data_IF_655320173048
#
_entry.id   IF_655320173048
#
_cell.length_a   1.000
_cell.length_b   1.000
_cell.length_c   1.000
_cell.angle_alpha   90.00
_cell.angle_beta   90.00
_cell.angle_gamma   90.00
#
_symmetry.space_group_name_H-M   'P 1'
#
loop_
_entity.id
_entity.type
_entity.pdbx_description
1 polymer ?
#
# COMPACT_ATOMS: atom_id res chain seq x y z
N UNK A 1 -15.42 20.02 -3.89
CA UNK A 1 -14.66 19.28 -3.48
C UNK A 1 -14.39 18.57 -4.56
N UNK A 2 -13.95 18.96 -5.83
CA UNK A 2 -13.87 18.12 -7.01
C UNK A 2 -11.90 17.26 -6.90
N UNK A 3 -11.06 18.92 -6.34
CA UNK A 3 -9.71 18.44 -6.27
C UNK A 3 -9.42 17.60 -5.88
N UNK A 4 -9.49 16.73 -5.07
CA UNK A 4 -8.96 15.75 -4.42
C UNK A 4 -9.12 14.31 -5.07
N UNK A 5 -9.95 14.29 -5.63
CA UNK A 5 -10.55 13.18 -6.33
C UNK A 5 -9.15 12.73 -7.90
N UNK A 6 -8.94 13.83 -8.31
CA UNK A 6 -8.28 14.37 -9.46
C UNK A 6 -6.93 13.86 -9.01
N UNK A 7 -6.80 14.41 -8.42
CA UNK A 7 -5.01 14.38 -7.38
C UNK A 7 -4.86 12.73 -7.53
N UNK A 8 -6.08 12.05 -6.65
CA UNK A 8 -5.79 10.96 -6.69
C UNK A 8 -5.63 10.01 -8.03
N UNK A 9 -6.46 10.14 -8.98
CA UNK A 9 -6.08 9.69 -10.04
C UNK A 9 -4.82 9.76 -10.87
N UNK A 10 -4.60 10.97 -10.76
CA UNK A 10 -3.14 11.69 -11.65
C UNK A 10 -1.85 10.84 -10.68
N UNK A 11 -2.06 10.83 -9.29
CA UNK A 11 -0.86 10.20 -8.60
C UNK A 11 -0.94 8.29 -8.96
N UNK A 12 -1.71 7.60 -9.68
CA UNK A 12 -2.63 6.21 -9.10
C UNK A 12 -1.89 6.36 -10.55
N UNK A 13 -2.04 6.52 -12.14
CA UNK A 13 -1.73 6.80 -13.11
C UNK A 13 -0.69 7.26 -13.13
N UNK A 14 0.63 8.12 -12.22
CA UNK A 14 1.80 8.29 -12.18
C UNK A 14 2.70 6.65 -11.49
N UNK A 15 1.48 6.31 -10.78
CA UNK A 15 2.61 4.91 -10.03
C UNK A 15 2.62 3.73 -11.03
N UNK A 16 1.07 3.22 -12.14
CA UNK A 16 0.96 2.79 -12.91
C UNK A 16 2.19 2.57 -13.95
N UNK A 17 2.15 4.20 -14.81
CA UNK A 17 3.45 4.29 -15.61
C UNK A 17 4.85 4.14 -15.05
N UNK A 18 5.36 4.10 -13.95
CA UNK A 18 6.02 3.48 -13.18
C UNK A 18 6.35 2.35 -13.52
N UNK A 19 5.62 1.61 -13.40
CA UNK A 19 5.46 0.19 -12.86
C UNK A 19 5.15 -0.17 -14.08
N UNK A 20 4.42 -0.02 -15.81
CA UNK A 20 5.32 -0.35 -16.84
C UNK A 20 6.56 0.10 -16.94
N UNK A 21 6.69 0.72 -17.13
CA UNK A 21 8.40 0.91 -17.30
C UNK A 21 9.58 -0.03 -16.20
N UNK A 22 9.31 -0.82 -15.62
CA UNK A 22 9.48 -1.86 -15.18
C UNK A 22 10.30 -3.14 -15.81
N UNK A 23 11.05 -3.87 -15.96
CA UNK A 23 11.34 -4.87 -16.49
C UNK A 23 10.01 -6.25 -15.94
N UNK A 24 9.74 -6.58 -16.67
CA UNK A 24 8.65 -8.02 -16.11
C UNK A 24 9.15 -8.96 -15.29
N UNK A 25 11.01 -8.88 -15.23
CA UNK A 25 11.42 -10.01 -14.62
C UNK A 25 11.61 -9.27 -13.13
N UNK A 26 11.50 -7.95 -13.15
CA UNK A 26 12.05 -7.04 -12.16
C UNK A 26 11.34 -7.68 -10.82
N UNK A 27 11.70 -7.88 -9.55
CA UNK A 27 10.71 -7.81 -8.53
C UNK A 27 10.73 -6.83 -6.96
N UNK A 28 8.93 -5.40 -7.54
CA UNK A 28 9.05 -5.05 -7.39
C UNK A 28 8.71 -4.73 -5.85
N UNK A 29 9.15 -3.55 -4.94
CA UNK A 29 8.68 -3.40 -3.69
C UNK A 29 8.48 -1.80 -3.72
N UNK A 30 6.98 -1.97 -3.16
CA UNK A 30 6.50 -0.08 -3.12
C UNK A 30 6.42 0.25 -1.37
N UNK A 31 6.69 1.16 -1.30
CA UNK A 31 6.91 1.88 0.24
C UNK A 31 6.05 3.43 0.22
N UNK A 32 5.26 3.52 0.74
CA UNK A 32 4.71 5.11 1.16
C UNK A 32 3.38 5.24 1.71
N UNK A 33 2.97 6.24 1.60
CA UNK A 33 1.63 7.31 2.26
C UNK A 33 1.01 6.67 0.73
N UNK A 34 -0.42 6.21 0.74
CA UNK A 34 -1.18 6.16 -0.06
C UNK A 34 -2.57 7.35 0.18
N UNK A 35 -2.04 8.05 1.19
CA UNK A 35 -3.04 8.83 1.67
C UNK A 35 -3.89 9.22 0.75
N UNK A 36 -5.45 8.92 1.04
CA UNK A 36 -6.86 9.38 -0.11
C UNK A 36 -7.18 8.33 -1.12
N UNK A 37 -6.35 6.91 -1.10
CA UNK A 37 -6.40 6.16 -2.23
C UNK A 37 -7.56 4.83 -1.46
N UNK A 38 -7.71 4.53 0.19
CA UNK A 38 -8.29 3.66 0.48
C UNK A 38 -9.62 3.91 1.75
N UNK A 39 -10.48 4.13 1.40
CA UNK A 39 -11.72 4.04 2.23
C UNK A 39 -11.70 2.70 3.06
N UNK A 40 -11.12 3.16 4.08
CA UNK A 40 -10.77 1.59 4.79
C UNK A 40 -11.69 1.92 6.06
N UNK A 41 -13.10 2.03 5.85
CA UNK A 41 -13.89 1.52 6.31
C UNK A 41 -14.05 -0.29 6.56
N UNK A 42 -13.21 -0.23 7.62
CA UNK A 42 -13.28 -1.65 8.42
C UNK A 42 -14.09 -2.08 9.21
N UNK A 43 -15.59 -2.04 9.00
CA UNK A 43 -16.61 -2.73 10.01
C UNK A 43 -17.11 -3.71 8.63
N UNK A 44 -16.32 -5.03 9.00
CA UNK A 44 -16.80 -6.36 8.25
C UNK A 44 -16.27 -6.60 6.89
N UNK A 45 -14.90 -6.95 6.90
CA UNK A 45 -14.04 -7.88 5.77
C UNK A 45 -14.68 -9.20 6.18
N UNK A 46 -16.04 -9.62 6.45
CA UNK A 46 -17.26 -10.37 5.75
C UNK A 46 -18.27 -10.37 4.95
N UNK A 47 -17.83 -10.71 3.71
CA UNK A 47 -19.42 -10.57 2.70
C UNK A 47 -19.38 -9.23 2.39
N UNK A 48 -18.26 -8.47 1.21
CA UNK A 48 -18.64 -7.75 0.14
C UNK A 48 -17.91 -8.20 -1.24
N UNK A 49 -18.51 -9.26 -1.90
CA UNK A 49 -18.90 -9.95 -3.10
C UNK A 49 -19.89 -10.32 -3.38
N UNK A 50 -21.11 -10.10 -2.71
CA UNK A 50 -22.33 -9.85 -3.29
C UNK A 50 -23.25 -8.97 -2.51
N UNK A 51 -23.88 -8.05 -3.49
CA UNK A 51 -24.79 -7.19 -3.80
C UNK A 51 -24.50 -5.86 -3.05
N UNK A 52 -24.21 -4.70 -3.93
CA UNK A 52 -24.43 -3.44 -3.66
C UNK A 52 -24.50 -2.58 -5.42
N UNK A 53 -25.31 -2.49 -5.83
CA UNK A 53 -25.32 -1.88 -7.31
C UNK A 53 -25.91 -0.68 -6.16
N UNK A 54 -24.89 -0.10 -6.17
CA UNK A 54 -24.24 1.53 -5.91
C UNK A 54 -23.24 2.55 -6.63
N UNK A 55 -22.62 3.34 -6.70
CA UNK A 55 -21.87 4.01 -7.72
C UNK A 55 -20.81 4.08 -6.48
N UNK A 56 -20.62 3.17 -5.86
CA UNK A 56 -18.94 3.42 -4.66
C UNK A 56 -18.66 2.01 -5.29
N UNK A 57 -18.75 1.39 -6.70
CA UNK A 57 -17.77 0.11 -6.90
C UNK A 57 -16.74 1.15 -7.39
N UNK A 58 -16.01 1.77 -6.86
CA UNK A 58 -14.72 2.58 -6.78
C UNK A 58 -14.07 1.10 -6.22
N UNK A 59 -13.54 0.65 -7.86
CA UNK A 59 -12.37 0.05 -8.09
C UNK A 59 -11.34 0.08 -6.65
N UNK A 60 -11.33 -0.67 -6.10
CA UNK A 60 -10.02 -0.90 -4.79
C UNK A 60 -9.19 -1.16 -5.89
N UNK A 61 -7.89 -0.03 -6.02
CA UNK A 61 -7.58 0.04 -7.13
C UNK A 61 -5.76 -0.60 -6.82
N UNK A 62 -5.96 -0.92 -5.74
CA UNK A 62 -5.12 -2.37 -5.12
C UNK A 62 -5.38 -3.38 -5.73
N UNK A 63 -6.61 -3.73 -5.85
CA UNK A 63 -7.09 -5.16 -6.57
C UNK A 63 -6.40 -4.75 -8.05
N UNK A 64 -6.81 -3.25 -8.55
CA UNK A 64 -6.21 -3.08 -10.29
C UNK A 64 -4.73 -3.32 -10.52
N UNK A 65 -3.74 -2.86 -9.56
CA UNK A 65 -2.59 -2.79 -9.35
C UNK A 65 -2.17 -4.77 -9.01
N UNK A 66 -2.80 -4.93 -8.32
CA UNK A 66 -2.76 -6.59 -7.96
C UNK A 66 -3.04 -7.34 -9.02
N UNK A 67 -4.23 -7.38 -9.61
CA UNK A 67 -4.07 -8.02 -10.81
C UNK A 67 -3.48 -7.51 -12.48
N UNK A 68 -3.12 -6.09 -12.33
CA UNK A 68 -2.30 -5.95 -13.28
C UNK A 68 -0.51 -6.26 -13.40
N UNK A 69 -0.43 -5.92 -12.15
CA UNK A 69 1.55 -5.74 -12.35
C UNK A 69 1.56 -7.18 -11.26
N UNK A 70 0.60 -8.25 -10.84
CA UNK A 70 1.40 -9.15 -9.56
C UNK A 70 1.38 -8.49 -8.34
N UNK A 71 0.83 -8.00 -7.91
CA UNK A 71 1.01 -6.65 -6.76
C UNK A 71 0.33 -6.97 -5.47
N UNK A 72 1.08 -7.86 -4.50
CA UNK A 72 0.22 -8.24 -3.39
C UNK A 72 0.08 -7.21 -2.08
N UNK A 73 -0.85 -6.47 -1.28
CA UNK A 73 -0.38 -5.72 -0.08
C UNK A 73 0.11 -7.00 1.20
N UNK A 74 1.11 -6.21 1.11
CA UNK A 74 1.43 -7.60 2.77
C UNK A 74 0.80 -7.40 3.58
N UNK A 75 0.21 -6.08 4.79
CA UNK A 75 -0.31 -6.21 5.26
C UNK A 75 -2.19 -7.25 5.76
N UNK A 76 -2.21 -7.69 4.43
CA UNK A 76 -3.05 -8.20 4.31
C UNK A 76 -3.10 -9.76 4.32
N UNK A 77 -1.29 -10.22 3.88
CA UNK A 77 -1.10 -11.66 3.98
C UNK A 77 -1.11 -11.96 5.82
N UNK A 78 -1.04 -11.61 6.66
CA UNK A 78 -1.27 -12.30 8.07
C UNK A 78 -2.25 -11.44 8.88
N UNK A 79 -2.87 -12.39 9.62
CA UNK A 79 -3.66 -11.95 10.67
C UNK A 79 -3.50 -11.12 12.28
N UNK A 80 -3.36 -9.84 11.83
CA UNK A 80 -3.07 -9.45 13.39
C UNK A 80 -4.15 -8.50 13.62
N UNK A 81 -3.89 -8.36 15.40
CA UNK A 81 -5.03 -7.52 15.96
C UNK A 81 -4.71 -5.83 15.02
N UNK A 82 -6.20 -5.70 14.89
CA UNK A 82 -6.49 -4.37 14.19
C UNK A 82 -5.35 -3.02 14.79
N UNK A 83 -5.20 -2.80 16.34
CA UNK A 83 -4.07 -2.08 16.24
C UNK A 83 -2.93 -2.12 15.56
N UNK A 84 -2.58 -3.00 15.29
CA UNK A 84 -1.29 -3.49 13.98
C UNK A 84 -1.81 -2.95 12.77
N UNK A 85 -2.16 -2.66 12.10
CA UNK A 85 -2.95 -2.31 10.91
C UNK A 85 -2.85 -0.62 10.74
N UNK A 86 -3.30 0.12 11.87
CA UNK A 86 -3.12 1.85 12.06
C UNK A 86 -1.73 2.28 11.82
N UNK A 87 -1.81 3.49 10.94
CA UNK A 87 -0.45 3.38 10.55
C UNK A 87 -0.44 5.32 10.85
N UNK A 88 -1.71 5.53 10.98
CA UNK A 88 -1.71 6.70 11.42
C UNK A 88 -2.76 7.02 12.71
N UNK A 89 -2.63 8.21 13.75
CA UNK A 89 -3.64 8.41 14.49
C UNK A 89 -3.39 9.77 14.82
N UNK A 90 -4.11 10.14 15.12
CA UNK A 90 -4.99 11.49 15.38
C UNK A 90 -5.57 11.63 16.84
N UNK A 91 -5.75 12.02 18.05
CA UNK A 91 -6.62 12.05 19.17
C UNK A 91 -7.61 10.65 18.96
N UNK A 92 -9.03 10.45 18.91
CA UNK A 92 -9.46 8.94 18.51
C UNK A 92 -9.43 8.49 17.16
N UNK A 93 -8.76 9.65 16.32
CA UNK A 93 -8.92 9.04 14.46
C UNK A 93 -7.88 8.19 14.50
N UNK A 94 -8.40 6.89 13.80
CA UNK A 94 -6.81 6.09 12.98
C UNK A 94 -7.35 5.62 11.71
N UNK A 95 -6.02 5.69 11.09
CA UNK A 95 -6.21 5.32 9.71
C UNK A 95 -5.21 4.05 9.44
N UNK A 96 -5.04 3.64 8.35
CA UNK A 96 -4.37 2.48 7.43
C UNK A 96 -4.28 3.22 6.23
N UNK A 97 -2.72 4.20 6.19
CA UNK A 97 -2.78 5.25 4.84
C UNK A 97 -1.12 4.75 4.50
N UNK A 98 -0.42 4.00 5.07
CA UNK A 98 1.53 3.62 4.19
C UNK A 98 0.69 1.77 4.49
N UNK A 99 1.56 2.15 3.16
CA UNK A 99 1.79 0.51 2.74
C UNK A 99 2.97 -0.70 2.49
N UNK A 100 2.92 -1.45 2.30
CA UNK A 100 4.38 -2.19 1.56
C UNK A 100 3.40 -3.08 0.64
N UNK A 101 3.63 -3.03 -0.76
CA UNK A 101 3.09 -3.60 -1.87
C UNK A 101 4.47 -4.52 -2.27
N UNK A 102 4.34 -5.43 -2.59
CA UNK A 102 5.38 -6.24 -3.24
C UNK A 102 5.10 -7.25 -4.42
N UNK A 103 5.51 -7.79 -5.36
CA UNK A 103 5.47 -8.35 -6.00
C UNK A 103 5.06 -10.03 -5.54
N UNK A 104 4.26 -10.57 -6.14
CA UNK A 104 3.51 -11.79 -5.76
C UNK A 104 4.39 -12.63 -5.66
N UNK A 105 5.31 -13.16 -6.30
CA UNK A 105 6.68 -13.66 -6.45
C UNK A 105 7.42 -13.92 -5.39
N UNK A 106 7.39 -12.57 -4.25
CA UNK A 106 8.31 -12.16 -3.17
C UNK A 106 7.12 -12.57 -1.70
N UNK A 107 5.87 -12.72 -2.22
CA UNK A 107 4.84 -13.15 -1.14
C UNK A 107 5.53 -14.12 -0.23
N UNK A 108 5.88 -15.54 -0.60
CA UNK A 108 6.75 -16.60 0.48
C UNK A 108 7.74 -16.01 0.87
N UNK A 109 8.53 -14.94 0.75
CA UNK A 109 9.44 -14.44 1.10
C UNK A 109 8.89 -13.31 2.99
N UNK A 110 8.05 -12.84 2.55
CA UNK A 110 7.53 -11.70 3.32
C UNK A 110 7.09 -12.41 4.63
N UNK A 111 8.17 -12.32 5.71
CA UNK A 111 8.39 -13.16 6.90
C UNK A 111 6.89 -12.46 7.84
N UNK A 112 6.75 -11.30 8.13
CA UNK A 112 5.80 -10.28 8.78
C UNK A 112 5.45 -9.09 8.20
N UNK A 113 4.44 -8.20 8.05
CA UNK A 113 4.28 -6.90 7.84
C UNK A 113 3.15 -6.48 9.08
N UNK A 114 3.92 -5.46 9.56
CA UNK A 114 3.20 -4.54 11.21
C UNK A 114 3.38 -3.51 11.47
N UNK A 115 2.35 -3.34 11.70
CA UNK A 115 2.71 -1.75 12.43
C UNK A 115 2.95 -1.78 14.32
N UNK A 116 4.09 -0.87 14.12
CA UNK A 116 5.19 -0.82 15.76
C UNK A 116 4.72 0.38 16.20
N UNK A 117 3.47 0.32 16.88
CA UNK A 117 2.96 1.33 18.10
C UNK A 117 3.39 1.68 18.81
N UNK A 118 4.68 1.29 19.38
CA UNK A 118 5.20 1.54 20.40
C UNK A 118 6.09 2.28 20.29
N UNK A 119 6.81 2.54 19.22
CA UNK A 119 7.63 3.59 18.99
C UNK A 119 6.91 5.39 18.66
N UNK A 120 7.39 6.49 19.60
CA UNK A 120 7.56 7.55 19.37
C UNK A 120 8.23 8.10 18.60
N UNK A 121 8.12 8.52 17.12
CA UNK A 121 9.03 8.70 16.16
C UNK A 121 8.47 10.23 16.76
N UNK A 122 7.58 11.17 17.14
CA UNK A 122 7.33 12.49 17.20
C UNK A 122 6.58 13.05 16.39
N UNK A 123 5.76 11.86 15.46
CA UNK A 123 4.93 12.41 14.61
C UNK A 123 3.46 11.30 14.38
N UNK A 124 2.19 12.10 14.64
CA UNK A 124 1.07 11.45 14.34
C UNK A 124 1.29 9.98 13.42
N UNK A 125 2.05 9.53 12.72
CA UNK A 125 2.07 8.34 12.10
C UNK A 125 3.10 6.89 12.99
N UNK A 126 2.31 5.37 12.89
CA UNK A 126 3.44 4.98 12.81
C UNK A 126 4.10 3.96 12.35
N UNK A 127 5.62 3.47 12.61
CA UNK A 127 6.55 2.68 11.87
C UNK A 127 5.85 1.36 10.96
N UNK A 128 5.79 1.60 9.88
CA UNK A 128 5.28 0.13 9.17
C UNK A 128 6.31 -0.35 9.28
N UNK A 129 6.61 -1.95 9.42
CA UNK A 129 8.09 -2.54 9.34
C UNK A 129 7.46 -4.06 8.58
N UNK A 130 8.04 -4.20 7.30
CA UNK A 130 7.69 -5.28 6.49
C UNK A 130 9.15 -6.21 6.63
N UNK A 131 8.94 -7.58 6.97
CA UNK A 131 10.82 -8.06 7.41
C UNK A 131 10.36 -9.48 5.92
N UNK A 132 11.28 -9.26 5.12
CA UNK A 132 12.06 -10.32 4.04
C UNK A 132 12.83 -10.85 4.26
N UNK A 133 12.64 -12.38 3.95
CA UNK A 133 13.56 -13.37 3.48
C UNK A 133 15.10 -12.42 2.98
N UNK A 134 16.32 -12.89 3.17
CA UNK A 134 16.89 -12.26 2.25
C UNK A 134 17.06 -13.16 0.91
N UNK A 135 16.87 -12.11 -0.24
CA UNK A 135 16.97 -12.45 -1.34
C UNK A 135 18.21 -12.34 -1.85
N UNK A 136 18.94 -13.80 -1.91
CA UNK A 136 20.28 -14.50 -2.69
C UNK A 136 20.54 -13.70 -3.88
N UNK A 137 20.00 -12.25 -4.04
CA UNK A 137 20.28 -11.85 -5.66
C UNK A 137 21.15 -10.47 -5.33
N UNK A 138 22.02 -9.80 -5.89
CA UNK A 138 22.57 -8.72 -6.04
C UNK A 138 21.44 -7.51 -6.38
N UNK A 139 21.18 -6.46 -5.24
CA UNK A 139 20.57 -5.38 -5.22
C UNK A 139 20.70 -4.47 -6.31
N UNK A 140 20.02 -4.23 -7.03
CA UNK A 140 20.81 -2.72 -8.18
C UNK A 140 20.27 -1.58 -7.53
N UNK A 141 21.06 -0.77 -7.08
CA UNK A 141 20.65 0.33 -6.58
C UNK A 141 20.50 1.27 -7.70
N UNK A 142 18.96 2.02 -7.98
CA UNK A 142 18.74 2.69 -9.23
C UNK A 142 18.14 3.86 -8.39
N UNK A 143 18.72 5.17 -8.61
CA UNK A 143 17.83 6.22 -7.59
C UNK A 143 17.92 7.02 -9.29
N UNK A 144 16.12 7.15 -9.41
CA UNK A 144 15.95 8.39 -9.62
C UNK A 144 15.72 9.57 -9.03
N UNK A 145 16.58 10.49 -8.86
CA UNK A 145 16.11 11.91 -8.38
C UNK A 145 14.78 12.04 -9.22
N UNK A 146 13.35 12.35 -8.71
CA UNK A 146 12.58 13.14 -9.36
C UNK A 146 12.84 14.38 -9.10
N UNK A 147 13.47 15.44 -9.89
CA UNK A 147 13.80 17.09 -9.59
C UNK A 147 12.37 17.51 -9.80
N UNK A 148 11.53 17.44 -8.59
CA UNK A 148 10.16 18.75 -9.07
C UNK A 148 11.13 19.97 -9.31
N UNK A 149 11.06 20.55 -10.49
CA UNK A 149 10.96 22.09 -10.40
C UNK A 149 10.17 22.13 -9.85
N UNK A 150 10.29 24.01 -8.94
CA UNK A 150 9.26 23.96 -8.50
C UNK A 150 9.07 25.64 -8.84
#
# INVERSE_FOLDING_TARGET
MPKLLEERKEFMADVRNLLLKCDRNERIIILGDFNGWVDVQRDGYEKVLDEFEDERVNENCFLLLDQEFNLCVTSTIFDHRRIHSYTWRRGQDKSMIDFVIVHDQLRTKIVDTRVYCGVNVSTDYFLVVCRIKALCQRWRRYTKMVTTEL
#
